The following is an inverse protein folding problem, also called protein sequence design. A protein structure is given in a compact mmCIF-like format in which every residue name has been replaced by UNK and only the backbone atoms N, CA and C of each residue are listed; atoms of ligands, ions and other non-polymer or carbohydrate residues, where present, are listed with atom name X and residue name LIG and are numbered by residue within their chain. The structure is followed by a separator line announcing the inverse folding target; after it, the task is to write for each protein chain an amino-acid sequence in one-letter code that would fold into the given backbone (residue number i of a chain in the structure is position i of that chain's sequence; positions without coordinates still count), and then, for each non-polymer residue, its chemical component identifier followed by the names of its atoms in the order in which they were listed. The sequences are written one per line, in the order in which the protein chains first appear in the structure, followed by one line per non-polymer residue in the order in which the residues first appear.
data_IF_916169473891
#
_entry.id   IF_916169473891
#
_cell.length_a   1.000
_cell.length_b   1.000
_cell.length_c   1.000
_cell.angle_alpha   90.00
_cell.angle_beta   90.00
_cell.angle_gamma   90.00
#
_symmetry.space_group_name_H-M   'P 1'
#
loop_
_entity.id
_entity.type
_entity.pdbx_description
1 polymer ?
#
# COMPACT_ATOMS: atom_id res chain seq x y z
N UNK A 1 7.83 14.75 -2.85
CA UNK A 1 8.63 13.29 -3.49
C UNK A 1 9.42 14.41 -4.70
N UNK A 2 10.65 14.61 -5.15
CA UNK A 2 11.30 14.46 -6.17
C UNK A 2 11.06 13.56 -7.78
N UNK A 3 10.63 14.58 -8.77
CA UNK A 3 10.65 13.69 -9.93
C UNK A 3 11.66 13.34 -10.67
N UNK A 4 11.85 12.20 -10.78
CA UNK A 4 13.17 12.04 -11.89
C UNK A 4 13.70 10.85 -10.88
N UNK A 5 12.88 10.51 -9.39
CA UNK A 5 13.76 9.31 -8.65
C UNK A 5 14.19 8.03 -9.22
N UNK A 6 13.16 7.75 -10.28
CA UNK A 6 13.06 6.47 -10.89
C UNK A 6 14.81 5.99 -11.81
N UNK A 7 15.36 7.46 -11.94
CA UNK A 7 16.80 7.33 -12.25
C UNK A 7 17.82 6.46 -11.72
N UNK A 8 17.46 6.50 -10.36
CA UNK A 8 18.30 6.13 -9.24
C UNK A 8 18.35 4.52 -9.09
N UNK A 9 18.59 3.88 -9.75
CA UNK A 9 17.88 2.38 -9.83
C UNK A 9 18.72 1.54 -9.18
N UNK A 10 19.64 1.83 -8.44
CA UNK A 10 20.49 1.03 -7.34
C UNK A 10 20.23 1.82 -6.06
N UNK A 11 18.90 2.59 -6.07
CA UNK A 11 18.31 3.25 -4.76
C UNK A 11 17.95 2.26 -3.93
N UNK A 12 18.82 1.57 -2.65
CA UNK A 12 18.49 0.63 -1.92
C UNK A 12 17.42 1.01 -0.56
N UNK A 13 17.15 2.24 -0.18
CA UNK A 13 16.27 2.72 0.98
C UNK A 13 15.67 4.06 0.36
N UNK A 14 14.26 3.85 0.74
CA UNK A 14 13.50 4.66 0.76
C UNK A 14 12.17 4.71 1.69
N UNK A 15 12.11 5.59 2.50
CA UNK A 15 11.29 4.70 3.46
C UNK A 15 9.97 5.51 3.18
N UNK A 16 9.93 6.98 2.62
CA UNK A 16 8.21 7.50 2.58
C UNK A 16 8.54 7.77 1.04
N UNK A 17 7.77 7.71 0.39
CA UNK A 17 6.95 7.73 -1.02
C UNK A 17 5.99 8.21 -1.07
N UNK A 18 5.89 9.94 -1.24
CA UNK A 18 4.43 10.83 -1.14
C UNK A 18 3.96 10.83 -2.59
N UNK A 19 3.06 10.09 -2.86
CA UNK A 19 2.50 10.66 -3.97
C UNK A 19 1.85 11.75 -4.84
N UNK A 20 2.68 12.38 -5.58
CA UNK A 20 2.21 13.19 -6.45
C UNK A 20 0.56 13.77 -6.86
N UNK A 21 0.24 15.02 -7.09
CA UNK A 21 -0.64 15.48 -8.16
C UNK A 21 -0.14 16.06 -8.82
N UNK A 22 -0.68 15.93 -10.21
CA UNK A 22 -0.13 17.32 -11.33
C UNK A 22 1.08 16.98 -11.83
N UNK A 23 1.92 17.99 -11.78
CA UNK A 23 3.19 17.71 -11.95
C UNK A 23 4.08 17.16 -10.76
N UNK A 24 3.90 16.37 -9.93
CA UNK A 24 3.91 15.59 -8.66
C UNK A 24 4.84 14.45 -9.11
N UNK A 25 5.63 14.02 -8.20
CA UNK A 25 6.39 12.81 -8.50
C UNK A 25 4.69 11.29 -8.28
N UNK A 26 4.63 10.94 -9.56
CA UNK A 26 3.42 9.68 -9.64
C UNK A 26 4.36 8.38 -9.51
N UNK A 27 3.33 7.85 -9.31
CA UNK A 27 3.95 6.39 -8.35
C UNK A 27 4.71 5.56 -9.13
N UNK A 28 4.65 6.00 -10.54
CA UNK A 28 5.54 4.95 -11.80
C UNK A 28 6.83 5.55 -11.69
N UNK A 29 7.16 6.23 -11.33
CA UNK A 29 8.69 6.63 -10.29
C UNK A 29 9.04 5.36 -9.17
N UNK A 30 8.30 4.44 -8.91
CA UNK A 30 8.94 3.92 -7.91
C UNK A 30 8.86 2.80 -8.91
N UNK A 31 8.85 2.66 -10.44
CA UNK A 31 9.10 1.74 -11.25
C UNK A 31 10.42 0.80 -11.48
N UNK A 32 11.73 1.37 -11.42
CA UNK A 32 12.86 0.82 -11.78
C UNK A 32 13.68 0.67 -10.38
N UNK A 33 13.10 0.93 -9.23
CA UNK A 33 13.48 0.85 -7.95
C UNK A 33 13.28 0.00 -6.96
N UNK A 34 14.14 -1.43 -7.78
CA UNK A 34 14.06 -3.11 -7.97
C UNK A 34 14.86 -3.03 -6.66
N UNK A 35 16.08 -2.23 -6.30
CA UNK A 35 16.89 -2.87 -4.76
C UNK A 35 16.20 -2.14 -3.20
N UNK A 36 15.18 -1.12 -4.01
CA UNK A 36 14.60 -0.73 -2.34
C UNK A 36 14.33 -2.09 -1.30
N UNK A 37 14.35 -2.05 -0.55
CA UNK A 37 14.22 -3.07 0.85
C UNK A 37 13.74 -2.90 1.93
N UNK A 38 13.71 -3.40 2.97
CA UNK A 38 13.64 -3.08 4.60
C UNK A 38 11.86 -2.66 4.87
N UNK A 39 11.70 -0.92 4.64
CA UNK A 39 10.55 -0.51 4.65
C UNK A 39 10.20 0.53 3.24
N UNK A 40 8.85 0.50 2.91
CA UNK A 40 8.51 1.87 2.35
C UNK A 40 6.80 2.26 2.66
N UNK A 41 6.93 3.44 2.72
CA UNK A 41 5.37 4.17 2.97
C UNK A 41 5.27 4.90 2.15
N UNK A 42 3.83 4.42 1.51
CA UNK A 42 3.22 4.89 0.71
C UNK A 42 2.02 6.06 0.82
N UNK A 43 2.67 7.50 1.06
CA UNK A 43 1.27 8.21 1.26
C UNK A 43 0.44 9.10 0.16
N UNK A 44 -0.77 9.46 0.48
CA UNK A 44 -1.63 10.09 -0.37
C UNK A 44 -1.73 9.11 -1.61
N UNK A 45 -2.18 8.57 -1.24
CA UNK A 45 -2.52 6.97 -2.44
C UNK A 45 -3.87 7.42 -3.65
N UNK A 46 -4.70 8.40 -2.88
CA UNK A 46 -6.24 8.73 -3.35
C UNK A 46 -5.46 9.73 -4.52
N UNK A 47 -4.10 10.09 -5.22
CA UNK A 47 -3.91 10.33 -6.03
C UNK A 47 -3.08 10.02 -7.52
N UNK A 48 -3.43 8.55 -7.04
CA UNK A 48 -3.07 7.31 -8.23
C UNK A 48 -4.77 6.90 -8.88
N UNK A 49 -4.41 6.59 -9.98
CA UNK A 49 -5.57 6.72 -11.19
C UNK A 49 -6.10 5.54 -11.59
N UNK A 50 -6.96 4.66 -10.73
CA UNK A 50 -6.89 3.34 -10.88
C UNK A 50 -5.87 2.13 -11.08
N UNK A 51 -6.70 1.04 -11.36
CA UNK A 51 -5.36 -0.24 -11.36
C UNK A 51 -4.27 0.17 -12.25
N UNK A 52 -4.12 0.46 -13.14
CA UNK A 52 -3.29 0.81 -14.42
C UNK A 52 -2.17 1.52 -13.90
N UNK A 53 -2.35 2.74 -13.47
CA UNK A 53 -1.30 3.56 -12.75
C UNK A 53 -0.76 3.51 -11.51
N UNK A 54 -1.57 2.35 -10.85
CA UNK A 54 -1.05 1.77 -9.26
C UNK A 54 0.09 0.71 -9.49
N UNK A 55 -0.56 -0.22 -10.79
CA UNK A 55 0.35 -1.24 -10.94
C UNK A 55 2.13 -0.70 -11.86
N UNK A 56 2.02 0.44 -12.14
CA UNK A 56 3.30 1.07 -12.54
C UNK A 56 4.62 1.08 -11.40
N UNK A 57 4.18 1.08 -10.27
CA UNK A 57 4.76 1.01 -8.78
C UNK A 57 6.09 -0.35 -9.51
N UNK A 58 5.25 -1.54 -9.85
CA UNK A 58 6.32 -2.64 -9.86
C UNK A 58 6.12 -3.10 -8.74
N UNK A 59 5.46 -2.77 -7.08
CA UNK A 59 5.82 -3.20 -6.05
C UNK A 59 6.31 -4.83 -6.14
N UNK A 60 5.41 -5.74 -6.49
CA UNK A 60 6.41 -7.11 -6.82
C UNK A 60 7.45 -7.45 -6.87
N UNK A 61 8.12 -6.57 -7.89
CA UNK A 61 9.48 -6.66 -7.92
C UNK A 61 10.36 -6.29 -7.24
N UNK A 62 9.90 -5.72 -6.25
CA UNK A 62 10.67 -5.29 -4.86
C UNK A 62 11.12 -6.03 -3.73
N UNK A 63 11.83 -7.18 -4.35
CA UNK A 63 11.99 -8.72 -3.24
C UNK A 63 12.75 -8.39 -2.04
N UNK A 64 13.31 -6.90 -2.12
CA UNK A 64 13.81 -6.76 -0.59
C UNK A 64 13.05 -6.16 0.62
N UNK A 65 12.00 -5.92 -0.13
CA UNK A 65 10.77 -4.91 1.09
C UNK A 65 10.05 -5.76 1.89
N UNK A 66 9.84 -5.21 3.22
CA UNK A 66 9.62 -6.41 3.99
C UNK A 66 8.49 -5.79 4.79
N UNK A 67 8.71 -4.43 5.05
CA UNK A 67 7.60 -3.82 5.12
C UNK A 67 7.03 -2.76 4.66
N UNK A 68 5.68 -2.90 4.55
CA UNK A 68 5.00 -1.85 3.34
C UNK A 68 3.71 -1.10 3.79
N UNK A 69 3.49 0.23 4.01
CA UNK A 69 2.86 0.78 4.38
C UNK A 69 1.43 1.45 3.19
N UNK A 70 0.59 1.11 3.08
CA UNK A 70 -0.57 1.83 2.05
C UNK A 70 -1.70 2.83 2.89
N UNK A 71 -1.26 4.58 2.68
CA UNK A 71 -2.02 5.48 3.35
C UNK A 71 -2.59 6.63 2.33
N UNK A 72 -3.60 6.90 2.65
CA UNK A 72 -4.59 7.73 1.92
C UNK A 72 -5.21 9.09 2.63
N UNK A 73 -5.41 9.65 2.35
CA UNK A 73 -6.07 10.75 3.09
C UNK A 73 -7.70 10.72 4.06
N UNK A 74 -8.16 11.24 4.80
CA UNK A 74 -9.41 11.03 4.94
C UNK A 74 -10.09 12.17 4.50
N UNK A 75 -11.42 12.24 5.15
CA UNK A 75 -12.17 13.05 4.77
C UNK A 75 -12.87 13.59 3.32
N UNK A 76 -12.44 12.73 2.44
CA UNK A 76 -12.86 13.04 1.29
C UNK A 76 -13.96 11.44 0.80
N UNK A 77 -14.20 11.77 -0.02
CA UNK A 77 -14.99 10.45 -1.22
C UNK A 77 -14.40 9.47 -1.32
N UNK A 78 -14.30 8.57 -1.81
CA UNK A 78 -13.70 7.27 -2.21
C UNK A 78 -13.50 7.36 -3.92
N UNK A 79 -12.81 7.37 -4.40
CA UNK A 79 -12.29 7.79 -6.36
C UNK A 79 -12.66 6.39 -6.48
N UNK A 80 -10.86 4.95 -6.38
CA UNK A 80 -10.43 4.55 -6.72
C UNK A 80 -10.05 3.23 -6.27
N UNK A 81 -10.09 3.62 -4.65
CA UNK A 81 -9.29 3.15 -4.10
C UNK A 81 -9.23 1.82 -3.74
N UNK A 82 -10.26 0.75 -4.07
CA UNK A 82 -10.12 -0.49 -4.09
C UNK A 82 -9.31 -0.68 -5.57
N UNK A 83 -9.13 -0.21 -6.94
CA UNK A 83 -8.57 -0.12 -7.96
C UNK A 83 -7.01 -0.50 -8.04
N UNK A 84 -6.81 0.65 -7.08
CA UNK A 84 -5.49 1.49 -6.39
C UNK A 84 -4.86 0.41 -5.65
N UNK A 85 -5.32 -0.21 -4.63
CA UNK A 85 -5.35 -1.39 -3.59
C UNK A 85 -5.06 -2.72 -4.44
N UNK A 86 -5.73 -2.66 -5.30
CA UNK A 86 -5.45 -4.30 -6.21
C UNK A 86 -4.11 -4.44 -6.96
N UNK A 87 -3.67 -2.99 -7.69
CA UNK A 87 -2.37 -2.60 -8.77
C UNK A 87 -1.95 -2.62 -7.61
N UNK A 88 -1.04 -2.11 -6.09
CA UNK A 88 0.01 -2.20 -5.47
C UNK A 88 0.10 -3.85 -4.99
N UNK A 89 0.17 -4.55 -5.68
CA UNK A 89 0.53 -5.86 -5.08
C UNK A 89 2.03 -5.94 -4.59
N UNK A 90 2.30 -6.32 -3.90
CA UNK A 90 4.02 -6.15 -3.04
C UNK A 90 4.10 -7.96 -3.54
N UNK A 91 5.61 -7.66 -3.04
CA UNK A 91 5.97 -9.53 -3.52
C UNK A 91 5.85 -10.17 -1.95
N UNK A 92 5.52 -11.72 -2.51
CA UNK A 92 5.37 -12.89 -1.35
C UNK A 92 6.49 -12.38 -0.52
N UNK A 93 6.96 -12.15 -0.73
CA UNK A 93 8.64 -12.26 1.05
C UNK A 93 7.59 -10.71 1.53
N UNK A 94 7.12 -9.98 1.92
CA UNK A 94 6.43 -8.99 2.20
C UNK A 94 6.16 -9.84 3.77
N UNK A 95 6.70 -9.20 4.67
CA UNK A 95 6.38 -9.60 6.48
C UNK A 95 5.37 -8.83 6.79
N UNK A 96 5.21 -7.25 6.60
CA UNK A 96 4.21 -6.04 7.49
C UNK A 96 3.49 -5.92 6.54
N UNK A 97 2.18 -5.73 6.67
CA UNK A 97 1.60 -4.71 5.83
C UNK A 97 0.63 -3.75 6.79
N UNK A 98 0.87 -2.88 6.90
CA UNK A 98 -0.21 -1.74 7.01
C UNK A 98 -1.08 -1.16 5.74
N UNK A 99 -2.46 -0.87 5.98
CA UNK A 99 -3.20 -0.03 5.49
C UNK A 99 -4.12 0.54 6.14
N UNK A 100 -3.98 2.05 5.84
CA UNK A 100 -4.52 3.60 6.59
C UNK A 100 -5.68 4.10 5.53
N UNK A 101 -6.37 4.34 6.49
CA UNK A 101 -7.45 6.13 5.59
C UNK A 101 -7.61 5.50 4.56
N UNK A 102 -8.35 3.97 4.24
CA UNK A 102 -9.07 3.30 2.71
C UNK A 102 -10.35 3.81 3.08
N UNK A 103 -10.58 4.36 1.84
CA UNK A 103 -12.42 4.94 2.33
C UNK A 103 -13.38 3.69 1.36
N UNK A 104 -12.57 2.88 0.44
CA UNK A 104 -13.34 1.91 0.09
C UNK A 104 -14.36 0.88 1.10
N UNK A 105 -15.19 0.35 0.64
CA UNK A 105 -16.23 0.08 1.56
C UNK A 105 -15.51 -1.54 1.59
N UNK A 106 -15.24 -2.03 1.05
CA UNK A 106 -14.46 -3.55 0.96
C UNK A 106 -12.70 -3.40 0.72
N UNK A 107 -12.11 -3.89 2.08
CA UNK A 107 -11.13 -4.47 1.64
C UNK A 107 -11.10 -6.07 0.81
N UNK A 108 -10.30 -6.32 -0.36
CA UNK A 108 -10.46 -7.57 -0.64
C UNK A 108 -9.51 -7.96 -2.43
N UNK A 109 -8.67 -7.18 -1.91
CA UNK A 109 -7.39 -7.28 -2.86
C UNK A 109 -7.34 -8.58 -3.43
N UNK A 110 -6.82 -9.31 -4.38
CA UNK A 110 -6.80 -10.61 -5.04
C UNK A 110 -5.47 -11.20 -4.48
N UNK A 111 -4.34 -10.43 -4.14
CA UNK A 111 -3.12 -10.64 -3.79
C UNK A 111 -2.98 -10.65 -2.15
N UNK A 112 -3.45 -9.94 -1.19
CA UNK A 112 -3.45 -10.33 0.43
C UNK A 112 -3.78 -11.39 0.70
N UNK A 113 -4.60 -12.29 0.07
CA UNK A 113 -4.92 -13.77 0.91
C UNK A 113 -3.74 -14.65 0.19
N UNK A 114 -2.67 -14.03 -0.55
CA UNK A 114 -1.57 -15.03 -1.12
C UNK A 114 -0.01 -14.90 -0.50
N UNK A 115 -0.20 -13.86 0.31
CA UNK A 115 1.12 -13.62 1.33
C UNK A 115 1.43 -14.38 2.48
N UNK A 116 1.61 -15.23 2.05
CA UNK A 116 2.46 -16.25 3.01
C UNK A 116 3.36 -16.23 3.72
N UNK A 117 4.43 -15.18 3.48
CA UNK A 117 5.22 -14.46 4.84
C UNK A 117 4.69 -13.67 5.22
N UNK A 118 3.40 -13.57 5.40
CA UNK A 118 3.06 -12.22 6.19
C UNK A 118 2.62 -12.44 7.78
N UNK A 119 3.23 -11.71 8.07
CA UNK A 119 3.46 -12.20 9.93
C UNK A 119 2.39 -10.78 10.58
N UNK A 120 2.72 -9.77 10.47
CA UNK A 120 1.63 -8.59 10.74
C UNK A 120 0.82 -7.96 9.91
N UNK A 121 -0.18 -7.56 10.25
CA UNK A 121 -1.11 -6.84 9.61
C UNK A 121 -1.85 -6.02 10.31
N UNK A 122 -2.17 -4.38 9.92
CA UNK A 122 -2.69 -3.45 10.49
C UNK A 122 -3.73 -2.85 9.60
N UNK A 123 -4.44 -2.53 10.16
CA UNK A 123 -5.77 -2.28 9.59
C UNK A 123 -6.23 -0.79 10.12
N UNK A 124 -5.87 0.41 9.81
CA UNK A 124 -6.39 1.62 10.33
C UNK A 124 -6.95 2.87 9.83
N UNK A 125 -7.65 3.47 10.82
CA UNK A 125 -8.63 4.43 10.89
C UNK A 125 -9.62 4.56 9.37
N UNK A 126 -10.37 3.37 9.43
CA UNK A 126 -10.83 2.31 8.24
C UNK A 126 -12.83 2.96 8.36
N UNK A 127 -12.98 4.49 8.02
CA UNK A 127 -14.16 4.91 8.17
C UNK A 127 -15.26 4.42 7.82
N UNK A 128 -15.08 4.55 6.46
CA UNK A 128 -16.23 3.75 5.55
C UNK A 128 -16.30 1.83 5.37
N UNK A 129 -14.87 1.38 5.88
CA UNK A 129 -14.75 -0.19 5.44
C UNK A 129 -15.74 -1.24 6.10
N UNK A 130 -16.75 -1.68 5.16
CA UNK A 130 -17.50 -2.56 6.07
C UNK A 130 -17.24 -3.66 6.03
N UNK A 131 -16.32 -4.29 5.37
CA UNK A 131 -15.84 -5.91 4.68
C UNK A 131 -14.33 -5.91 4.65
N UNK A 132 -13.93 -6.68 5.33
CA UNK A 132 -11.50 -7.26 5.46
C UNK A 132 -12.00 -8.33 4.44
N UNK A 133 -11.17 -8.97 4.37
CA UNK A 133 -10.86 -10.40 3.66
C UNK A 133 -10.41 -11.22 5.01
N UNK A 134 -11.08 -12.64 3.96
CA UNK A 134 -10.64 -14.04 5.85
C UNK A 134 -8.94 -14.25 6.07
N UNK A 135 -8.74 -12.89 6.83
CA UNK A 135 -7.09 -13.25 7.10
C UNK A 135 -6.62 -14.48 8.00
N UNK A 136 -7.70 -14.85 8.10
CA UNK A 136 -7.29 -16.18 9.04
C UNK A 136 -6.59 -17.61 8.51
N UNK A 137 -6.92 -17.16 6.50
CA UNK A 137 -6.41 -18.47 5.97
C UNK A 137 -4.70 -17.89 6.20
N UNK A 138 -4.02 -16.72 6.05
CA UNK A 138 -2.57 -16.90 6.06
C UNK A 138 -1.47 -17.67 7.06
N UNK A 139 -0.55 -18.78 6.57
CA UNK A 139 -0.26 -19.36 7.49
C UNK A 139 0.89 -18.97 8.59
N UNK A 140 1.37 -17.89 8.12
CA UNK A 140 2.53 -17.01 9.08
C UNK A 140 1.61 -15.73 9.80
N UNK A 141 0.87 -15.57 9.86
CA UNK A 141 0.21 -14.27 10.05
C UNK A 141 -0.13 -14.74 12.12
N UNK A 142 0.98 -13.58 12.67
CA UNK A 142 0.83 -13.51 13.98
C UNK A 142 -0.15 -12.51 14.59
N UNK A 143 0.20 -11.55 13.95
CA UNK A 143 -0.36 -9.77 14.57
C UNK A 143 -1.31 -9.32 13.62
N UNK A 144 -2.14 -8.96 14.58
CA UNK A 144 -3.71 -8.26 13.47
C UNK A 144 -3.92 -7.55 14.60
N UNK A 145 -4.09 -6.03 14.07
CA UNK A 145 -4.09 -4.79 14.17
C UNK A 145 -5.71 -4.18 13.75
N UNK A 146 -6.42 -4.10 14.27
CA UNK A 146 -7.63 -3.18 13.79
C UNK A 146 -7.99 -2.26 14.66
N UNK A 147 -7.47 -0.93 14.32
CA UNK A 147 -7.30 0.26 14.81
C UNK A 147 -8.68 1.11 14.10
N UNK A 148 -10.14 1.48 14.67
CA UNK A 148 -11.28 1.90 14.46
C UNK A 148 -10.69 3.42 15.31
N UNK A 149 -11.28 4.32 14.61
CA UNK A 149 -11.13 5.55 14.94
C UNK A 149 -12.39 5.95 15.70
N UNK A 150 -11.77 6.10 17.39
CA UNK A 150 -12.43 6.57 18.24
C UNK A 150 -13.02 7.66 18.53
N UNK A 151 -14.07 8.43 17.15
CA UNK A 151 -14.47 9.56 17.48
C UNK A 151 -16.14 8.96 17.45
N UNK A 152 -16.42 8.91 18.58
CA UNK A 152 -18.06 9.14 19.11
C UNK A 152 -18.14 10.30 19.47
N UNK A 153 -18.94 11.19 18.36
CA UNK A 153 -20.09 12.20 19.10
C UNK A 153 -21.62 11.95 18.73
#
# INVERSE_FOLDING_TARGET
MPVGIKELTDLRRLQVFVVGKDDGARIGELGNLNHLGWNLELLKLENISGLRDAKSAKLKNKINLKSLTLDWSVGRSETFDSEVLEGLEPNSGLQELTVASYMGRVISPSWMVKLVNLTSIELNTLLECEHIPPLGKLPKLERKKLLEDVYSN
#
